data_IF_565273877125
#
_entry.id   IF_565273877125
#
_cell.length_a   1.000
_cell.length_b   1.000
_cell.length_c   1.000
_cell.angle_alpha   90.00
_cell.angle_beta   90.00
_cell.angle_gamma   90.00
#
_symmetry.space_group_name_H-M   'P 1'
#
loop_
_entity.id
_entity.type
_entity.pdbx_description
1 polymer ?
#
# COMPACT_ATOMS: atom_id res chain seq x y z
N UNK A 1 -20.13 23.65 -3.81
CA UNK A 1 -19.88 21.87 -3.60
C UNK A 1 -20.05 21.18 -2.33
N UNK A 2 -20.41 20.97 -2.28
CA UNK A 2 -20.57 19.52 -0.60
C UNK A 2 -19.72 18.60 -0.82
N UNK A 3 -18.59 18.69 0.04
CA UNK A 3 -17.41 17.84 -0.41
C UNK A 3 -17.91 16.64 0.85
N UNK A 4 -18.89 15.55 -0.01
CA UNK A 4 -19.08 14.33 1.02
C UNK A 4 -17.78 14.01 1.96
N UNK A 5 -18.32 13.13 3.00
CA UNK A 5 -17.06 13.01 3.65
C UNK A 5 -16.51 12.18 3.48
N UNK A 6 -16.14 10.84 2.78
CA UNK A 6 -14.75 10.34 1.93
C UNK A 6 -14.18 10.89 1.57
N UNK A 7 -14.84 12.03 0.63
CA UNK A 7 -13.71 12.91 -0.25
C UNK A 7 -12.72 13.74 0.66
N UNK A 8 -13.39 14.59 2.11
CA UNK A 8 -12.66 15.22 2.65
C UNK A 8 -11.28 14.07 3.49
N UNK A 9 -11.61 12.97 3.85
CA UNK A 9 -10.15 11.59 4.55
C UNK A 9 -9.59 11.19 3.19
N UNK A 10 -9.95 11.28 1.73
CA UNK A 10 -8.83 11.20 0.49
C UNK A 10 -8.07 11.83 0.62
N UNK A 11 -8.74 13.44 0.81
CA UNK A 11 -7.50 14.67 0.43
C UNK A 11 -6.71 14.39 1.65
N UNK A 12 -7.67 14.32 3.15
CA UNK A 12 -6.75 14.67 4.12
C UNK A 12 -5.77 13.24 4.21
N UNK A 13 -6.02 12.24 3.39
CA UNK A 13 -4.60 11.08 3.64
C UNK A 13 -3.36 11.62 2.63
N UNK A 14 -3.59 12.61 1.33
CA UNK A 14 -2.59 12.64 0.47
C UNK A 14 -1.76 14.18 1.28
N UNK A 15 -2.77 14.96 2.34
CA UNK A 15 -2.02 15.99 2.55
C UNK A 15 -1.12 15.31 3.96
N UNK A 16 -1.54 14.35 4.60
CA UNK A 16 -0.52 13.29 5.84
C UNK A 16 0.56 13.14 4.97
N UNK A 17 0.56 12.39 3.87
CA UNK A 17 1.84 12.23 3.13
C UNK A 17 2.97 13.28 3.08
N UNK A 18 2.82 14.76 2.26
CA UNK A 18 4.12 15.00 2.66
C UNK A 18 4.24 15.50 4.54
N UNK A 19 3.54 16.01 5.54
CA UNK A 19 3.96 15.77 6.71
C UNK A 19 4.34 14.53 7.37
N UNK A 20 4.09 13.31 6.93
CA UNK A 20 4.65 12.25 7.36
C UNK A 20 6.03 12.05 7.17
N UNK A 21 6.54 12.59 5.89
CA UNK A 21 7.83 12.86 5.26
C UNK A 21 8.86 14.24 6.15
N UNK A 22 7.58 14.72 6.52
CA UNK A 22 8.91 15.77 7.30
C UNK A 22 8.56 14.87 8.43
N UNK A 23 8.13 14.09 9.37
CA UNK A 23 8.49 13.58 10.51
C UNK A 23 9.34 12.52 10.65
N UNK A 24 10.02 12.23 9.37
CA UNK A 24 11.20 11.03 9.16
C UNK A 24 12.79 11.90 9.84
N UNK A 25 12.64 13.18 9.71
CA UNK A 25 13.88 14.32 9.96
C UNK A 25 13.67 14.97 11.23
N UNK A 26 12.63 14.38 12.26
CA UNK A 26 12.95 14.48 13.86
C UNK A 26 13.76 14.02 14.11
N UNK A 27 14.96 13.87 15.02
CA UNK A 27 15.74 12.74 15.70
C UNK A 27 14.67 12.58 16.52
N UNK A 28 15.65 11.06 17.45
CA UNK A 28 14.88 10.65 18.48
C UNK A 28 13.78 9.99 18.57
N UNK A 29 12.88 9.54 20.04
CA UNK A 29 12.26 8.79 20.48
C UNK A 29 10.80 9.18 19.33
N UNK A 30 10.44 10.73 19.30
CA UNK A 30 9.32 11.51 18.26
C UNK A 30 9.55 10.66 16.89
N UNK A 31 10.85 10.84 16.38
CA UNK A 31 11.18 10.53 15.19
C UNK A 31 10.80 9.08 14.85
N UNK A 32 10.36 8.14 15.63
CA UNK A 32 10.44 6.83 15.30
C UNK A 32 8.97 6.51 15.22
N UNK A 33 8.05 7.22 16.75
CA UNK A 33 7.12 7.34 16.79
C UNK A 33 6.03 8.20 16.14
N UNK A 34 5.84 9.37 15.30
CA UNK A 34 5.41 10.34 15.24
C UNK A 34 4.98 9.00 13.49
N UNK A 35 6.05 9.37 12.68
CA UNK A 35 6.10 8.42 11.49
C UNK A 35 4.80 7.22 11.54
N UNK A 36 5.32 6.25 12.65
CA UNK A 36 4.45 4.89 13.25
C UNK A 36 2.76 5.29 13.32
N UNK A 37 2.73 6.47 14.36
CA UNK A 37 1.33 6.87 14.51
C UNK A 37 0.70 7.29 13.20
N UNK A 38 1.38 8.42 12.26
CA UNK A 38 0.60 8.77 11.17
C UNK A 38 0.13 7.93 10.04
N UNK A 39 0.91 6.37 9.61
CA UNK A 39 1.35 5.92 8.65
C UNK A 39 -0.28 5.04 9.20
N UNK A 40 -0.39 4.47 10.52
CA UNK A 40 -1.29 3.39 11.23
C UNK A 40 -2.90 4.22 11.20
N UNK A 41 -2.53 5.49 11.42
CA UNK A 41 -4.10 6.14 10.81
C UNK A 41 -4.30 6.38 9.33
N UNK A 42 -3.65 6.77 8.79
CA UNK A 42 -3.74 7.05 7.19
C UNK A 42 -4.14 5.73 6.82
N UNK A 43 -3.60 4.47 7.02
CA UNK A 43 -4.32 3.41 6.97
C UNK A 43 -5.80 3.22 7.61
N UNK A 44 -5.76 3.30 8.77
CA UNK A 44 -7.05 2.85 8.93
C UNK A 44 -8.40 4.12 8.62
N UNK A 45 -7.96 4.93 9.03
CA UNK A 45 -8.98 6.02 7.92
C UNK A 45 -8.90 5.25 6.32
N UNK A 46 -8.38 4.95 5.47
CA UNK A 46 -8.58 4.39 3.84
C UNK A 46 -9.60 3.03 4.54
N UNK A 47 -9.34 2.19 5.28
CA UNK A 47 -10.38 1.18 6.08
C UNK A 47 -12.03 1.53 5.89
N UNK A 48 -11.52 2.65 6.70
CA UNK A 48 -12.86 3.44 7.17
C UNK A 48 -13.61 3.99 6.25
N UNK A 49 -13.19 4.86 5.36
CA UNK A 49 -13.46 5.47 4.23
C UNK A 49 -14.47 4.52 2.85
N UNK A 50 -13.80 3.36 2.70
CA UNK A 50 -14.39 2.34 2.15
C UNK A 50 -15.23 1.72 2.78
N UNK A 51 -15.35 1.77 4.10
CA UNK A 51 -16.50 1.01 4.68
C UNK A 51 -17.66 1.87 4.62
N UNK A 52 -17.07 2.79 5.04
CA UNK A 52 -18.38 4.54 5.31
C UNK A 52 -19.11 4.46 3.83
N UNK A 53 -18.41 4.92 2.70
CA UNK A 53 -18.94 4.65 1.55
C UNK A 53 -19.67 3.73 0.88
N UNK A 54 -19.62 2.22 1.55
CA UNK A 54 -20.62 1.34 1.21
C UNK A 54 -22.12 1.47 2.15
N UNK A 55 -21.83 1.35 2.94
CA UNK A 55 -23.20 1.89 3.93
C UNK A 55 -23.98 3.09 3.59
N UNK A 56 -22.98 4.45 3.00
CA UNK A 56 -24.09 5.26 3.35
C UNK A 56 -24.00 5.60 1.36
N UNK A 57 -23.64 4.18 0.56
CA UNK A 57 -23.81 4.69 -0.62
C UNK A 57 -23.37 5.80 -1.41
N UNK A 58 -22.45 6.86 -0.64
CA UNK A 58 -22.23 8.04 -1.44
C UNK A 58 -20.78 8.13 -1.74
N UNK A 59 -20.74 7.03 -3.35
CA UNK A 59 -19.34 7.20 -3.97
C UNK A 59 -20.16 8.36 -4.67
N UNK A 60 -18.44 9.44 -4.61
CA UNK A 60 -18.17 10.41 -5.50
C UNK A 60 -16.98 10.11 -6.79
N UNK A 61 -17.53 10.66 -7.56
CA UNK A 61 -16.27 10.56 -8.99
C UNK A 61 -15.29 10.47 -8.75
N UNK A 62 -14.83 12.12 -7.35
CA UNK A 62 -13.45 12.40 -6.98
C UNK A 62 -12.95 11.49 -6.26
N UNK A 63 -13.75 10.90 -5.67
CA UNK A 63 -13.13 9.48 -4.18
C UNK A 63 -12.63 8.59 -5.02
N UNK A 64 -13.33 8.23 -6.01
CA UNK A 64 -13.12 6.98 -7.11
C UNK A 64 -11.62 6.92 -7.67
N UNK A 65 -11.13 7.88 -8.07
CA UNK A 65 -10.50 8.45 -8.56
C UNK A 65 -9.33 8.74 -7.59
N UNK A 66 -9.14 9.30 -7.06
CA UNK A 66 -7.81 9.57 -6.13
C UNK A 66 -7.80 8.43 -4.77
N UNK A 67 -8.56 7.79 -4.35
CA UNK A 67 -8.68 6.76 -3.13
C UNK A 67 -7.43 5.81 -3.78
N UNK A 68 -7.73 5.11 -5.10
CA UNK A 68 -6.39 3.85 -5.33
C UNK A 68 -5.23 4.87 -5.67
N UNK A 69 -4.91 6.44 -5.84
CA UNK A 69 -3.73 7.11 -5.94
C UNK A 69 -3.30 7.54 -4.50
N UNK A 70 -4.31 7.92 -3.39
CA UNK A 70 -4.06 8.28 -1.96
C UNK A 70 -2.91 6.71 -1.21
N UNK A 71 -3.65 5.79 -1.75
CA UNK A 71 -2.88 4.56 -0.87
C UNK A 71 -1.65 4.26 -1.24
N UNK A 72 -1.41 4.47 -2.61
CA UNK A 72 -0.30 3.77 -2.99
C UNK A 72 1.06 4.76 -2.67
N UNK A 73 0.48 5.97 -2.58
CA UNK A 73 1.64 7.31 -2.29
C UNK A 73 1.98 6.60 -0.79
N UNK A 74 1.00 6.50 -0.21
CA UNK A 74 1.45 5.99 1.47
C UNK A 74 2.05 5.06 1.44
N UNK A 75 1.91 4.21 1.07
CA UNK A 75 2.81 3.21 0.89
C UNK A 75 4.37 2.93 0.20
N UNK A 76 4.41 3.89 -0.66
CA UNK A 76 5.50 3.90 -1.72
C UNK A 76 6.00 4.97 -1.03
N UNK A 77 5.77 6.15 -0.19
CA UNK A 77 6.33 6.80 0.66
C UNK A 77 7.46 6.05 1.70
N UNK A 78 6.19 5.79 2.35
CA UNK A 78 7.13 4.75 3.33
C UNK A 78 8.32 3.94 3.12
N UNK A 79 7.51 3.17 2.30
CA UNK A 79 8.97 2.24 2.17
C UNK A 79 10.51 2.90 1.21
N UNK A 80 10.22 3.92 0.47
CA UNK A 80 11.29 4.84 0.26
C UNK A 80 11.53 5.81 1.20
N UNK A 81 11.40 5.94 2.14
CA UNK A 81 11.83 6.34 3.92
C UNK A 81 12.33 5.52 4.81
N UNK A 82 12.12 4.61 4.62
CA UNK A 82 12.65 3.30 5.09
C UNK A 82 13.80 2.34 4.61
N UNK A 83 13.90 2.73 3.13
CA UNK A 83 15.26 2.50 2.73
C UNK A 83 16.15 3.75 2.93
N UNK A 84 15.91 5.28 2.70
CA UNK A 84 16.49 6.40 3.06
C UNK A 84 17.30 5.94 4.20
N UNK A 85 16.42 6.16 5.50
CA UNK A 85 16.35 5.46 6.67
C UNK A 85 17.68 4.44 6.72
N UNK A 86 18.10 3.67 6.12
CA UNK A 86 18.67 2.55 6.31
C UNK A 86 17.90 1.56 6.90
N UNK A 87 16.49 1.49 7.55
CA UNK A 87 15.60 0.21 8.12
C UNK A 87 15.74 -0.80 6.80
N UNK A 88 15.66 -0.57 5.95
CA UNK A 88 15.36 -1.64 4.80
C UNK A 88 16.76 -0.89 4.11
N UNK A 89 17.98 -2.44 4.31
CA UNK A 89 18.94 -1.97 4.02
C UNK A 89 19.47 -3.32 3.39
N UNK A 90 20.34 -3.40 2.44
CA UNK A 90 21.37 -4.10 1.55
C UNK A 90 19.96 -4.95 0.55
N UNK A 91 19.86 -6.70 0.76
CA UNK A 91 19.64 -7.31 -0.11
C UNK A 91 17.65 -7.00 0.21
N UNK A 92 17.42 -6.78 1.27
CA UNK A 92 16.22 -6.06 1.88
C UNK A 92 15.12 -5.18 0.83
N UNK A 93 15.82 -4.22 0.49
CA UNK A 93 15.91 -3.78 -0.93
C UNK A 93 15.09 -3.91 -1.95
N UNK A 94 15.64 -4.90 -2.23
CA UNK A 94 14.43 -5.83 -3.28
C UNK A 94 13.48 -6.05 -3.09
N UNK A 95 12.68 -6.82 -2.10
CA UNK A 95 11.33 -6.78 -1.63
C UNK A 95 10.20 -5.85 -1.64
N UNK A 96 11.29 -4.45 -1.16
CA UNK A 96 10.53 -3.01 -1.29
C UNK A 96 10.15 -3.00 -3.27
N UNK A 97 11.38 -3.08 -3.67
CA UNK A 97 11.33 -2.78 -4.86
C UNK A 97 10.21 -3.88 -5.56
N UNK A 98 10.02 -4.89 -5.27
CA UNK A 98 8.87 -6.16 -6.26
C UNK A 98 7.94 -5.44 -5.23
N UNK A 99 7.71 -5.12 -3.92
CA UNK A 99 5.94 -4.07 -3.97
C UNK A 99 6.01 -3.44 -4.62
N UNK A 100 6.71 -2.50 -4.39
CA UNK A 100 6.31 -1.02 -5.27
C UNK A 100 5.90 -1.23 -7.24
N UNK A 101 6.77 -1.80 -7.54
CA UNK A 101 6.86 -2.31 -8.81
C UNK A 101 5.28 -2.90 -9.47
N UNK A 102 4.81 -3.99 -8.76
CA UNK A 102 3.90 -4.96 -8.59
C UNK A 102 2.67 -3.75 -8.41
N UNK A 103 2.80 -3.34 -7.23
CA UNK A 103 1.50 -2.22 -6.63
C UNK A 103 0.92 -0.80 -8.16
N UNK A 104 2.05 -0.52 -8.87
CA UNK A 104 2.20 0.39 -10.12
C UNK A 104 1.17 -0.63 -10.99
N UNK A 105 2.00 -0.86 -11.67
CA UNK A 105 2.11 -2.43 -12.78
C UNK A 105 0.64 -3.02 -12.77
N UNK A 106 -0.43 -3.62 -11.54
CA UNK A 106 -1.34 -4.04 -11.49
C UNK A 106 -2.64 -3.11 -10.58
N UNK A 107 -2.23 -2.06 -10.52
CA UNK A 107 -2.97 -0.72 -10.70
C UNK A 107 -3.48 -0.28 -11.96
N UNK A 108 -2.03 -0.18 -12.95
CA UNK A 108 -2.58 -0.07 -14.37
C UNK A 108 -3.47 -0.74 -15.05
N UNK A 109 -3.11 -2.29 -14.82
CA UNK A 109 -3.56 -3.18 -15.78
C UNK A 109 -4.95 -3.36 -14.99
N UNK A 110 -5.55 -3.21 -13.83
CA UNK A 110 -6.72 -3.19 -13.35
C UNK A 110 -7.46 -1.79 -14.19
N UNK A 111 -6.51 -0.83 -14.12
CA UNK A 111 -7.49 0.48 -14.71
C UNK A 111 -7.93 0.28 -16.57
N UNK A 112 -6.65 -0.36 -17.03
CA UNK A 112 -7.12 -0.96 -18.31
C UNK A 112 -8.27 -2.14 -18.36
N UNK A 113 -8.27 -3.08 -17.72
CA UNK A 113 -9.48 -3.71 -17.39
C UNK A 113 -10.90 -3.08 -17.50
N UNK A 114 -10.69 -2.57 -16.35
CA UNK A 114 -11.85 -1.66 -15.92
C UNK A 114 -12.70 -1.26 -17.17
N UNK A 115 -11.74 -0.36 -17.88
CA UNK A 115 -12.10 0.13 -19.50
C UNK A 115 -12.57 -0.58 -20.12
N UNK A 116 -12.47 -2.33 -20.42
CA UNK A 116 -12.46 -3.07 -21.29
C UNK A 116 -13.92 -3.84 -20.27
N UNK A 117 -14.26 -3.26 -19.31
CA UNK A 117 -15.69 -3.82 -18.78
C UNK A 117 -15.23 -5.40 -17.68
N UNK A 118 -14.03 -5.91 -17.82
CA UNK A 118 -14.03 -7.07 -17.40
C UNK A 118 -13.72 -6.77 -15.59
N UNK A 119 -14.16 -6.93 -14.96
CA UNK A 119 -14.32 -7.08 -13.40
C UNK A 119 -13.58 -8.29 -13.24
N UNK A 120 -12.09 -7.78 -11.98
CA UNK A 120 -11.36 -8.69 -11.54
C UNK A 120 -11.43 -8.71 -10.12
N UNK A 121 -12.08 -9.56 -9.58
CA UNK A 121 -12.21 -10.32 -8.38
C UNK A 121 -11.05 -9.94 -7.39
N UNK A 122 -10.97 -9.61 -6.51
CA UNK A 122 -10.34 -9.33 -5.80
C UNK A 122 -9.99 -10.54 -4.73
N UNK A 123 -9.30 -11.55 -4.77
CA UNK A 123 -8.88 -12.68 -4.24
C UNK A 123 -8.84 -12.67 -2.40
N UNK A 124 -9.27 -13.71 -1.56
CA UNK A 124 -8.54 -13.62 -0.57
C UNK A 124 -7.20 -13.44 -0.07
N UNK A 125 -6.23 -13.94 -0.79
CA UNK A 125 -5.05 -13.90 -0.86
C UNK A 125 -4.71 -12.26 -1.04
N UNK A 126 -5.22 -11.79 -2.02
CA UNK A 126 -4.85 -10.37 -2.42
C UNK A 126 -5.27 -9.30 -0.77
N UNK A 127 -6.35 -9.40 -0.19
CA UNK A 127 -6.34 -9.15 1.01
C UNK A 127 -5.31 -9.19 2.43
N UNK A 128 -5.37 -10.62 2.18
CA UNK A 128 -4.24 -11.23 3.49
C UNK A 128 -3.00 -10.32 3.12
N UNK A 129 -2.35 -10.70 1.66
CA UNK A 129 -0.95 -9.85 1.31
C UNK A 129 -0.84 -8.57 1.84
N UNK A 130 -2.10 -7.36 1.39
CA UNK A 130 -1.92 -5.92 1.92
C UNK A 130 -1.67 -6.04 3.23
N UNK A 131 -2.73 -6.68 3.99
CA UNK A 131 -2.51 -6.64 5.54
C UNK A 131 -1.31 -7.37 6.04
N UNK A 132 -0.56 -8.00 5.58
CA UNK A 132 0.97 -8.33 6.01
C UNK A 132 2.11 -7.17 5.38
N UNK A 133 1.49 -6.68 4.65
CA UNK A 133 2.39 -5.56 3.76
C UNK A 133 2.15 -4.54 4.77
N UNK A 134 1.18 -3.91 5.11
CA UNK A 134 0.46 -2.91 5.83
C UNK A 134 1.32 -2.81 7.14
N UNK A 135 1.19 -4.29 8.10
CA UNK A 135 1.81 -5.01 9.35
C UNK A 135 3.23 -4.44 9.24
N UNK A 136 3.80 -5.36 8.55
CA UNK A 136 5.13 -5.02 7.94
C UNK A 136 5.71 -3.32 7.71
N UNK A 137 5.16 -3.12 7.72
CA UNK A 137 5.72 -1.11 6.90
C UNK A 137 5.28 -0.82 8.38
N UNK A 138 4.41 -0.96 9.28
CA UNK A 138 4.12 -0.46 10.57
C UNK A 138 5.15 -0.70 11.52
N UNK A 139 5.35 -1.90 11.86
CA UNK A 139 6.44 -2.99 12.45
C UNK A 139 7.75 -1.66 11.81
N UNK A 140 8.68 -1.96 10.89
CA UNK A 140 9.48 -1.53 10.68
C UNK A 140 9.24 0.07 10.97
N UNK A 141 8.25 1.05 11.03
CA UNK A 141 8.54 2.63 11.57
C UNK A 141 8.57 3.00 12.84
N UNK A 142 8.55 1.20 13.51
CA UNK A 142 8.54 1.51 14.75
C UNK A 142 10.04 2.12 15.75
N UNK A 143 10.75 1.18 15.03
CA UNK A 143 12.69 1.95 14.51
C UNK A 143 12.99 1.39 15.86
N UNK A 144 13.76 1.89 16.25
CA UNK A 144 14.49 1.50 17.97
C UNK A 144 13.70 1.46 18.58
N UNK A 145 12.73 2.15 18.72
CA UNK A 145 11.31 1.80 20.03
C UNK A 145 10.64 0.30 20.23
N UNK A 146 10.51 0.03 18.45
CA UNK A 146 9.95 -1.12 18.59
C UNK A 146 11.15 -2.63 18.78
N UNK A 147 12.23 -2.37 18.75
CA UNK A 147 13.52 -3.31 18.69
C UNK A 147 13.51 -3.19 20.23
N UNK A 148 13.52 -2.40 21.27
CA UNK A 148 13.05 -2.17 22.98
C UNK A 148 12.01 -2.82 23.18
N UNK A 149 10.93 -2.74 22.90
CA UNK A 149 9.94 -3.26 23.19
C UNK A 149 9.31 -4.72 22.40
N UNK A 150 10.17 -4.92 21.48
CA UNK A 150 9.99 -6.64 21.21
C UNK A 150 11.13 -7.20 20.40
N UNK A 151 11.66 -7.86 22.37
CA UNK A 151 13.37 -8.13 21.77
C UNK A 151 12.68 -9.69 22.61
N UNK A 152 13.10 -10.66 21.55
CA UNK A 152 12.48 -11.91 22.17
C UNK A 152 13.20 -12.54 21.50
N UNK A 153 14.44 -13.38 22.74
CA UNK A 153 15.36 -13.84 22.46
C UNK A 153 16.60 -13.50 20.79
N UNK A 154 16.30 -13.81 20.28
CA UNK A 154 17.17 -12.84 18.70
C UNK A 154 16.21 -12.59 17.83
N UNK A 155 15.07 -12.53 17.95
CA UNK A 155 13.82 -11.49 17.12
C UNK A 155 13.91 -10.14 17.72
N UNK A 156 14.10 -8.99 16.62
CA UNK A 156 13.59 -7.86 17.63
C UNK A 156 12.68 -7.19 16.33
N UNK A 157 12.23 -6.09 16.69
CA UNK A 157 10.77 -5.97 15.99
C UNK A 157 11.19 -5.41 14.56
N UNK A 158 12.36 -5.18 13.85
CA UNK A 158 12.86 -4.94 13.06
C UNK A 158 13.20 -6.18 11.58
N UNK A 159 13.87 -7.09 12.72
CA UNK A 159 13.55 -9.08 11.89
C UNK A 159 12.54 -8.94 11.43
N UNK A 160 11.42 -8.92 12.48
CA UNK A 160 9.83 -9.55 12.14
C UNK A 160 9.48 -9.00 11.32
N UNK A 161 9.51 -7.14 11.18
CA UNK A 161 8.99 -6.53 10.24
C UNK A 161 9.74 -6.71 8.76
N UNK A 162 11.21 -7.33 8.96
CA UNK A 162 12.00 -7.76 7.09
C UNK A 162 11.43 -8.95 7.25
N UNK A 163 10.65 -9.92 8.00
CA UNK A 163 10.41 -11.20 7.36
C UNK A 163 8.70 -11.02 6.58
N UNK A 164 7.95 -10.17 7.76
CA UNK A 164 6.81 -9.67 6.93
C UNK A 164 6.83 -9.32 5.51
N UNK A 165 7.83 -8.09 5.20
CA UNK A 165 8.30 -7.49 4.03
C UNK A 165 8.56 -8.68 3.23
N UNK A 166 8.95 -9.74 3.29
CA UNK A 166 9.76 -10.63 2.07
C UNK A 166 8.16 -11.64 1.91
N UNK A 167 7.53 -11.69 3.29
CA UNK A 167 6.31 -12.86 2.95
C UNK A 167 5.53 -11.69 1.91
N UNK A 168 5.11 -10.60 2.60
CA UNK A 168 4.48 -9.68 1.35
C UNK A 168 5.18 -9.88 0.63
N UNK A 169 5.87 -9.30 -0.28
CA UNK A 169 7.05 -9.41 -1.99
C UNK A 169 6.71 -10.89 -2.46
N UNK A 170 6.86 -11.83 -1.96
CA UNK A 170 6.28 -13.11 -2.25
C UNK A 170 4.94 -13.47 -2.24
N UNK A 171 3.66 -13.08 -1.71
CA UNK A 171 2.41 -13.47 -1.82
C UNK A 171 2.08 -12.06 -3.16
N UNK A 172 2.32 -10.95 -2.71
CA UNK A 172 2.64 -9.68 -3.85
C UNK A 172 3.10 -10.20 -5.60
N UNK A 173 4.22 -11.41 -5.81
CA UNK A 173 4.41 -11.99 -7.33
C UNK A 173 3.34 -12.59 -7.18
N UNK A 174 2.81 -13.64 -6.49
CA UNK A 174 1.97 -15.30 -6.86
C UNK A 174 0.97 -14.31 -7.18
N UNK A 175 -0.20 -13.61 -6.41
CA UNK A 175 -1.07 -13.22 -6.64
C UNK A 175 -1.30 -12.01 -7.92
N UNK A 176 0.33 -11.56 -8.30
CA UNK A 176 0.39 -10.59 -9.35
C UNK A 176 0.29 -11.61 -10.95
N UNK A 177 1.08 -12.67 -10.53
CA UNK A 177 1.01 -13.26 -12.08
C UNK A 177 -0.10 -13.63 -12.72
N UNK A 178 -1.27 -14.10 -11.91
CA UNK A 178 -2.44 -14.12 -12.24
C UNK A 178 -3.42 -13.09 -13.01
N UNK A 179 -3.46 -11.91 -12.59
CA UNK A 179 -3.81 -10.34 -13.06
C UNK A 179 -2.75 -10.16 -14.27
N UNK A 180 -1.87 -10.55 -14.75
CA UNK A 180 -1.02 -10.37 -15.67
C UNK A 180 -1.39 -11.26 -16.56
N UNK A 181 -1.56 -12.07 -16.35
CA UNK A 181 -2.14 -13.65 -17.27
C UNK A 181 -3.40 -12.95 -17.92
N UNK A 182 -4.24 -12.84 -17.41
CA UNK A 182 -5.64 -12.73 -17.80
C UNK A 182 -5.48 -11.26 -18.17
N UNK A 183 -4.61 -10.26 -17.97
CA UNK A 183 -4.98 -9.02 -19.12
C UNK A 183 -4.34 -9.05 -20.20
N UNK A 184 -3.48 -10.10 -20.06
CA UNK A 184 -2.12 -10.28 -22.01
C UNK A 184 -3.53 -10.94 -22.35
N UNK A 185 -4.34 -12.03 -21.99
CA UNK A 185 -4.54 -12.78 -22.94
C UNK A 185 -6.31 -11.96 -23.28
N UNK A 186 -6.55 -10.71 -22.54
CA UNK A 186 -7.54 -9.91 -22.91
C UNK A 186 -7.09 -9.34 -23.97
N UNK A 187 -5.83 -8.55 -23.88
CA UNK A 187 -5.17 -7.49 -24.99
C UNK A 187 -5.37 -8.03 -26.22
N UNK A 188 -4.89 -9.71 -26.22
CA UNK A 188 -4.66 -10.63 -27.35
C UNK A 188 -5.94 -10.59 -28.29
N UNK A 189 -6.94 -11.27 -27.18
CA UNK A 189 -8.46 -10.70 -27.61
C UNK A 189 -8.86 -9.66 -28.53
N UNK A 190 -8.36 -8.95 -27.81
CA UNK A 190 -9.03 -7.56 -28.43
C UNK A 190 -8.31 -7.15 -29.91
N UNK A 191 -6.87 -7.34 -30.09
CA UNK A 191 -6.48 -7.15 -30.96
C UNK A 191 -6.43 -7.84 -32.00
N UNK A 192 -7.07 -9.07 -31.93
CA UNK A 192 -7.79 -10.07 -33.03
C UNK A 192 -8.78 -9.90 -33.51
N UNK A 193 -9.87 -8.85 -32.73
CA UNK A 193 -11.21 -8.50 -32.57
C UNK A 193 -11.35 -7.35 -34.22
N UNK A 194 -10.08 -6.74 -33.81
CA UNK A 194 -10.27 -5.25 -34.53
C UNK A 194 -9.58 -5.56 -36.08
N UNK A 195 -8.97 -6.91 -36.36
CA UNK A 195 -8.12 -7.30 -37.09
C UNK A 195 -9.15 -8.08 -38.29
N UNK A 196 -10.69 -8.14 -37.49
CA UNK A 196 -11.86 -8.62 -38.18
C UNK A 196 -12.63 -7.64 -38.92
#
# INVERSE_FOLDING_TARGET
MKLKIPNILTIGRIIIVPIFVLTFFIPGFFGDLIPFFLFVLASFTDYLDGLLARIFKEESKLGELLDPIADKILVATALILLVMNGTIKNYEVIAAIIILTREILISGLREFLAKGQIDMQVTGLSKLKTFIQMLSIAILLTGEIGNKLINFQDYNAQTIGIILLWLSAFLTLYTGYDYLRKGIDHAIDQDTKEDR
#
